data_IF_496842736735
#
_entry.id   IF_496842736735
#
_cell.length_a   1.000
_cell.length_b   1.000
_cell.length_c   1.000
_cell.angle_alpha   90.00
_cell.angle_beta   90.00
_cell.angle_gamma   90.00
#
_symmetry.space_group_name_H-M   'P 1'
#
loop_
_entity.id
_entity.type
_entity.pdbx_description
1 polymer ?
#
# COMPACT_ATOMS: atom_id res chain seq x y z
N UNK A 1 -32.87 -10.98 -8.44
CA UNK A 1 -32.09 -9.86 -8.82
C UNK A 1 -30.50 -10.19 -8.46
N UNK A 2 -30.14 -10.28 -9.32
CA UNK A 2 -28.47 -10.84 -9.45
C UNK A 2 -27.67 -9.70 -8.68
N UNK A 3 -26.86 -9.43 -8.08
CA UNK A 3 -26.36 -8.62 -7.11
C UNK A 3 -25.60 -7.58 -7.45
N UNK A 4 -25.06 -7.60 -9.16
CA UNK A 4 -25.21 -6.94 -9.89
C UNK A 4 -25.68 -5.83 -10.32
N UNK A 5 -27.04 -5.56 -9.98
CA UNK A 5 -27.92 -4.80 -10.09
C UNK A 5 -28.15 -3.61 -8.82
N UNK A 6 -27.97 -4.38 -7.39
CA UNK A 6 -28.00 -3.72 -6.42
C UNK A 6 -27.29 -2.67 -5.94
N UNK A 7 -26.00 -3.00 -5.96
CA UNK A 7 -24.23 -2.40 -5.65
C UNK A 7 -24.74 -1.37 -6.69
N UNK A 8 -24.90 -1.23 -7.89
CA UNK A 8 -25.21 -0.22 -9.27
C UNK A 8 -25.94 0.82 -8.73
N UNK A 9 -27.09 0.69 -8.37
CA UNK A 9 -28.27 0.87 -8.15
C UNK A 9 -28.00 1.84 -6.95
N UNK A 10 -27.42 1.44 -5.88
CA UNK A 10 -27.44 1.90 -4.23
C UNK A 10 -26.05 3.07 -4.55
N UNK A 11 -24.89 2.54 -5.31
CA UNK A 11 -23.83 3.76 -6.10
C UNK A 11 -24.72 4.76 -6.37
N UNK A 12 -25.74 4.47 -7.08
CA UNK A 12 -26.65 5.82 -8.07
C UNK A 12 -27.48 6.09 -6.85
N UNK A 13 -27.59 5.68 -6.14
CA UNK A 13 -28.68 6.53 -5.05
C UNK A 13 -27.57 7.16 -4.06
N UNK A 14 -26.50 6.66 -3.94
CA UNK A 14 -25.37 7.47 -2.57
C UNK A 14 -24.22 8.63 -3.37
N UNK A 15 -24.83 8.27 -5.15
CA UNK A 15 -23.94 9.61 -5.49
C UNK A 15 -22.40 9.34 -5.98
N UNK A 16 -21.87 7.83 -5.86
CA UNK A 16 -20.89 7.43 -6.08
C UNK A 16 -20.88 6.65 -7.71
N UNK A 17 -19.73 7.13 -7.87
CA UNK A 17 -19.55 7.33 -9.54
C UNK A 17 -19.04 6.02 -10.34
N UNK A 18 -19.02 4.92 -8.96
CA UNK A 18 -19.32 3.54 -10.00
C UNK A 18 -19.43 2.78 -8.84
N UNK A 19 -19.62 1.52 -8.62
CA UNK A 19 -19.95 0.28 -8.17
C UNK A 19 -19.00 0.19 -7.37
N UNK A 20 -17.45 0.53 -7.98
CA UNK A 20 -15.66 0.07 -7.21
C UNK A 20 -16.17 0.37 -5.73
N UNK A 21 -16.94 1.84 -5.88
CA UNK A 21 -16.23 2.34 -4.84
C UNK A 21 -16.97 1.15 -3.44
N UNK A 22 -18.24 0.39 -3.08
CA UNK A 22 -18.51 -0.54 -2.60
C UNK A 22 -17.29 -1.60 -1.84
N UNK A 23 -16.17 -1.89 -3.27
CA UNK A 23 -15.15 -2.70 -2.84
C UNK A 23 -14.35 -2.26 -1.96
N UNK A 24 -13.91 -0.86 -2.23
CA UNK A 24 -12.77 -0.09 -1.66
C UNK A 24 -13.57 -0.01 -0.16
N UNK A 25 -14.76 0.51 0.40
CA UNK A 25 -15.34 0.33 1.41
C UNK A 25 -15.45 -0.70 2.20
N UNK A 26 -15.56 -2.04 1.48
CA UNK A 26 -15.49 -2.84 1.95
C UNK A 26 -14.09 -3.81 2.38
N UNK A 27 -13.09 -3.68 1.42
CA UNK A 27 -11.59 -3.76 2.03
C UNK A 27 -11.17 -2.93 3.18
N UNK A 28 -11.84 -1.44 3.62
CA UNK A 28 -11.64 -1.16 4.57
C UNK A 28 -12.12 -1.21 5.57
N UNK A 29 -13.39 -1.63 5.54
CA UNK A 29 -13.68 -2.21 6.84
C UNK A 29 -13.08 -3.58 7.11
N UNK A 30 -12.87 -4.19 6.18
CA UNK A 30 -12.14 -5.70 6.67
C UNK A 30 -10.78 -5.49 7.04
N UNK A 31 -10.29 -4.44 6.80
CA UNK A 31 -8.64 -4.47 7.12
C UNK A 31 -8.09 -3.51 7.68
N UNK A 32 -9.12 -2.36 7.87
CA UNK A 32 -8.58 -1.00 8.47
C UNK A 32 -7.85 0.17 7.82
N UNK A 33 -8.22 -0.01 6.59
CA UNK A 33 -7.22 0.43 5.48
C UNK A 33 -6.99 1.89 5.43
N UNK A 34 -7.81 2.68 5.67
CA UNK A 34 -7.53 4.24 5.16
C UNK A 34 -7.95 5.09 6.84
N UNK A 35 -7.35 6.05 7.53
CA UNK A 35 -7.33 6.14 8.65
C UNK A 35 -7.85 8.43 8.28
N UNK A 36 -8.66 9.28 9.09
CA UNK A 36 -8.21 10.02 9.13
C UNK A 36 -6.95 10.75 8.88
N UNK A 37 -6.63 11.52 8.37
CA UNK A 37 -5.40 12.51 8.36
C UNK A 37 -4.49 11.82 6.87
N UNK A 38 -4.55 10.47 6.51
CA UNK A 38 -3.97 9.73 5.74
C UNK A 38 -3.76 10.31 4.29
N UNK A 39 -2.39 10.14 3.40
CA UNK A 39 -1.93 10.26 2.29
C UNK A 39 -2.36 8.84 1.29
N UNK A 40 -3.41 9.37 0.23
CA UNK A 40 -3.63 7.67 -0.14
C UNK A 40 -3.81 7.94 -1.89
N UNK A 41 -2.69 7.44 -2.91
CA UNK A 41 -2.78 6.95 -3.86
C UNK A 41 -3.58 6.17 -4.56
N UNK A 42 -4.08 6.05 -5.77
CA UNK A 42 -5.35 5.09 -6.03
C UNK A 42 -4.87 5.49 -7.69
N UNK A 43 -4.35 4.34 -8.13
CA UNK A 43 -3.72 4.06 -9.23
C UNK A 43 -4.76 3.11 -10.06
N UNK A 44 -5.06 3.57 -11.82
CA UNK A 44 -5.97 3.52 -12.42
C UNK A 44 -7.66 3.93 -11.73
N UNK A 45 -7.34 5.62 -11.38
CA UNK A 45 -8.49 6.02 -10.74
C UNK A 45 -10.05 5.86 -11.21
N UNK A 46 -9.40 5.73 -12.62
CA UNK A 46 -10.97 6.38 -13.57
C UNK A 46 -12.55 5.69 -13.18
N UNK A 47 -13.65 5.81 -12.97
CA UNK A 47 -13.81 7.14 -13.12
C UNK A 47 -14.18 7.94 -11.73
N UNK A 48 -13.10 7.67 -10.85
CA UNK A 48 -12.71 8.35 -9.44
C UNK A 48 -13.52 7.92 -8.46
N UNK A 49 -14.33 6.36 -8.27
CA UNK A 49 -15.05 5.89 -7.53
C UNK A 49 -14.43 6.03 -6.41
N UNK A 50 -12.88 5.11 -6.14
CA UNK A 50 -12.59 4.77 -4.97
C UNK A 50 -11.53 5.99 -4.89
N UNK A 51 -11.62 6.88 -5.62
CA UNK A 51 -10.88 8.67 -5.05
C UNK A 51 -12.71 9.32 -3.76
N UNK A 52 -13.72 8.98 -4.56
CA UNK A 52 -14.63 9.65 -3.55
C UNK A 52 -14.41 8.77 -1.89
N UNK A 53 -14.55 7.71 -1.70
CA UNK A 53 -14.49 7.09 -0.54
C UNK A 53 -12.98 7.34 0.09
N UNK A 54 -11.81 7.18 -1.07
CA UNK A 54 -10.64 7.47 0.06
C UNK A 54 -10.95 8.88 0.65
N UNK A 55 -11.37 9.90 0.06
CA UNK A 55 -11.68 11.24 0.27
C UNK A 55 -12.45 11.29 1.59
N UNK A 56 -13.67 11.18 1.72
CA UNK A 56 -14.36 10.66 2.96
C UNK A 56 -14.06 9.96 3.98
N UNK A 57 -13.20 9.34 3.67
CA UNK A 57 -12.63 8.51 5.13
C UNK A 57 -11.43 9.25 5.51
N UNK A 58 -10.59 9.48 4.94
CA UNK A 58 -8.99 10.40 5.18
C UNK A 58 -9.85 12.08 5.96
N UNK A 59 -10.79 12.91 5.23
CA UNK A 59 -11.43 13.83 5.62
C UNK A 59 -10.63 15.23 5.13
N UNK A 60 -11.03 16.53 5.78
CA UNK A 60 -10.33 17.40 5.56
C UNK A 60 -8.93 17.45 5.76
N UNK A 61 -8.02 17.04 6.71
CA UNK A 61 -7.17 16.80 6.80
C UNK A 61 -6.08 15.60 5.97
N UNK A 62 -6.46 15.07 5.39
CA UNK A 62 -6.25 13.81 4.41
C UNK A 62 -5.51 14.31 3.20
N UNK A 63 -4.89 13.62 2.45
CA UNK A 63 -4.41 13.86 1.11
C UNK A 63 -4.87 12.64 -0.38
N UNK A 64 -5.70 12.87 -0.99
CA UNK A 64 -6.33 11.84 -2.01
C UNK A 64 -5.48 12.06 -3.43
N UNK A 65 -4.84 11.32 -4.29
CA UNK A 65 -3.71 11.47 -5.12
C UNK A 65 -4.17 10.23 -6.21
N UNK A 66 -4.96 10.62 -7.63
CA UNK A 66 -5.57 9.41 -8.43
C UNK A 66 -4.69 9.57 -9.67
N UNK A 67 -3.87 8.77 -9.80
CA UNK A 67 -3.78 8.51 -11.31
C UNK A 67 -4.54 7.34 -12.37
N UNK A 68 -4.66 7.88 -13.62
CA UNK A 68 -5.34 7.57 -14.84
C UNK A 68 -4.81 7.50 -15.82
N UNK A 69 -4.64 6.87 -17.21
CA UNK A 69 -4.79 7.81 -18.63
C UNK A 69 -5.74 8.37 -18.81
N UNK A 70 -7.00 8.20 -18.26
CA UNK A 70 -8.67 8.83 -18.56
C UNK A 70 -8.27 10.36 -17.79
N UNK A 71 -9.21 11.02 -18.46
CA UNK A 71 -9.64 11.98 -17.96
C UNK A 71 -10.44 11.65 -16.56
N UNK A 72 -10.20 11.84 -15.39
CA UNK A 72 -11.41 12.22 -14.02
C UNK A 72 -11.54 13.20 -14.11
N UNK A 73 -13.33 13.44 -13.61
CA UNK A 73 -13.85 14.37 -14.06
C UNK A 73 -13.88 14.69 -12.50
N UNK A 74 -14.22 16.36 -12.58
CA UNK A 74 -13.63 17.13 -11.46
C UNK A 74 -14.50 16.88 -10.00
N UNK A 75 -13.94 16.32 -8.97
CA UNK A 75 -14.80 15.54 -7.72
C UNK A 75 -15.14 17.31 -6.35
N UNK A 76 -16.06 17.95 -7.25
CA UNK A 76 -16.50 19.19 -6.59
C UNK A 76 -16.65 19.10 -5.00
N UNK A 77 -17.08 18.01 -4.50
CA UNK A 77 -17.53 18.04 -3.12
C UNK A 77 -16.22 17.29 -2.24
N UNK A 78 -14.82 17.14 -2.86
CA UNK A 78 -13.99 16.53 -2.32
C UNK A 78 -12.51 16.94 -2.78
N UNK A 79 -11.52 17.21 -1.57
CA UNK A 79 -10.36 17.71 -2.14
C UNK A 79 -9.75 16.88 -2.27
N UNK A 80 -9.33 16.42 -4.40
CA UNK A 80 -8.61 15.37 -4.70
C UNK A 80 -7.62 15.87 -5.94
N UNK A 81 -6.18 15.71 -5.94
CA UNK A 81 -5.62 15.90 -6.86
C UNK A 81 -5.47 14.73 -7.94
N UNK A 82 -5.68 15.13 -8.92
CA UNK A 82 -5.92 13.88 -10.36
C UNK A 82 -4.90 14.18 -11.28
N UNK A 83 -3.85 12.67 -11.32
CA UNK A 83 -3.33 13.24 -12.37
C UNK A 83 -3.17 12.14 -13.74
N UNK A 84 -3.23 13.30 -15.07
CA UNK A 84 -3.51 12.13 -16.21
C UNK A 84 -2.18 11.89 -16.58
N UNK A 85 -1.33 10.74 -16.64
CA UNK A 85 -0.36 9.80 -16.82
C UNK A 85 -0.44 8.66 -17.00
N UNK A 86 0.71 8.05 -17.70
CA UNK A 86 0.83 6.70 -17.57
C UNK A 86 1.98 6.53 -16.94
N UNK A 87 1.55 5.84 -15.66
CA UNK A 87 2.56 5.21 -14.77
C UNK A 87 4.17 4.56 -15.19
N UNK A 88 3.78 4.39 -16.12
CA UNK A 88 5.38 3.88 -16.95
C UNK A 88 5.98 4.85 -17.58
N UNK A 89 5.52 6.16 -17.53
CA UNK A 89 6.33 7.46 -17.81
C UNK A 89 6.88 7.98 -16.56
N UNK A 90 8.46 8.62 -16.69
CA UNK A 90 9.06 9.09 -15.24
C UNK A 90 8.33 9.84 -14.73
N UNK A 91 7.90 11.45 -15.88
CA UNK A 91 7.29 11.95 -15.85
C UNK A 91 5.89 12.03 -14.88
N UNK A 92 5.03 11.17 -15.25
CA UNK A 92 3.94 10.73 -14.57
C UNK A 92 4.34 10.55 -12.80
N UNK A 93 5.50 9.54 -12.66
CA UNK A 93 5.91 8.82 -11.41
C UNK A 93 6.61 10.42 -10.63
N UNK A 94 7.46 11.61 -11.49
CA UNK A 94 7.90 12.43 -11.03
C UNK A 94 6.82 13.07 -10.15
N UNK A 95 5.53 13.37 -11.46
CA UNK A 95 4.35 14.74 -10.72
C UNK A 95 3.53 13.43 -8.87
N UNK A 96 3.45 12.41 -9.50
CA UNK A 96 2.72 11.87 -8.61
C UNK A 96 3.66 11.82 -7.24
N UNK A 97 5.30 11.65 -7.31
CA UNK A 97 6.02 12.02 -5.90
C UNK A 97 5.75 13.40 -5.73
N UNK A 98 6.45 14.85 -6.11
CA UNK A 98 5.80 15.68 -6.02
C UNK A 98 4.47 16.00 -5.24
N UNK A 99 2.88 15.53 -5.62
CA UNK A 99 2.11 15.39 -4.75
C UNK A 99 2.14 14.81 -4.05
N UNK A 100 2.69 13.60 -3.62
CA UNK A 100 2.68 12.72 -2.53
C UNK A 100 4.10 13.38 -1.07
N UNK A 101 4.79 13.76 -1.59
CA UNK A 101 5.67 14.41 -1.00
C UNK A 101 6.48 13.78 0.21
N UNK A 102 7.50 14.67 0.84
CA UNK A 102 8.48 13.70 1.51
C UNK A 102 8.57 13.05 2.69
N UNK A 103 6.69 12.87 3.13
CA UNK A 103 6.19 12.08 4.08
C UNK A 103 5.95 10.53 3.53
N UNK A 104 6.19 10.58 2.14
CA UNK A 104 5.10 9.38 1.71
C UNK A 104 3.83 9.11 1.76
N UNK A 105 3.53 7.90 1.17
CA UNK A 105 2.06 7.84 1.20
C UNK A 105 1.52 7.33 2.52
N UNK A 106 0.72 6.98 2.88
CA UNK A 106 0.00 6.08 4.14
C UNK A 106 -0.19 4.75 3.51
N UNK A 107 -0.85 4.88 2.17
CA UNK A 107 -2.25 3.74 1.55
C UNK A 107 -1.98 4.01 0.01
N UNK A 108 -1.42 3.06 -0.45
CA UNK A 108 -1.58 2.99 -2.06
C UNK A 108 -2.29 1.75 -2.79
N UNK A 109 -3.07 2.03 -3.41
CA UNK A 109 -4.27 1.19 -3.92
C UNK A 109 -4.77 1.35 -5.31
N UNK A 110 -4.96 0.00 -5.95
CA UNK A 110 -5.03 0.15 -7.34
C UNK A 110 -5.95 -1.04 -7.51
N UNK A 111 -7.14 -0.43 -8.76
CA UNK A 111 -8.49 -1.33 -9.03
C UNK A 111 -8.07 -1.09 -10.91
N UNK A 112 -6.85 -1.59 -11.17
CA UNK A 112 -6.12 -1.27 -12.69
C UNK A 112 -6.77 -2.91 -12.83
N UNK A 113 -7.49 -3.04 -14.23
CA UNK A 113 -7.48 -4.24 -14.89
C UNK A 113 -7.21 -4.06 -16.42
N UNK A 114 -6.55 -5.13 -17.01
CA UNK A 114 -6.43 -5.29 -18.05
C UNK A 114 -7.87 -5.18 -19.38
N UNK A 115 -7.29 -5.03 -20.71
CA UNK A 115 -8.68 -5.48 -21.66
C UNK A 115 -8.82 -6.75 -22.06
N UNK A 116 -9.71 -7.35 -21.38
CA UNK A 116 -10.32 -8.90 -21.61
C UNK A 116 -10.41 -9.05 -22.94
N UNK A 117 -9.27 -10.30 -22.85
CA UNK A 117 -9.31 -10.61 -24.22
C UNK A 117 -10.33 -12.31 -24.57
N UNK A 118 -11.01 -12.74 -23.14
CA UNK A 118 -11.82 -13.48 -23.19
C UNK A 118 -10.87 -15.08 -22.79
N UNK A 119 -9.72 -15.07 -23.16
CA UNK A 119 -8.70 -16.26 -22.90
C UNK A 119 -7.68 -15.71 -21.23
N UNK A 120 -8.27 -16.92 -20.21
CA UNK A 120 -8.39 -16.74 -18.91
C UNK A 120 -6.64 -16.52 -18.72
N UNK A 121 -5.84 -17.80 -19.11
CA UNK A 121 -4.07 -17.59 -19.21
C UNK A 121 -3.51 -15.96 -19.10
N UNK A 122 -4.25 -15.65 -20.63
CA UNK A 122 -3.51 -14.23 -21.32
C UNK A 122 -3.72 -13.08 -20.24
N UNK A 123 -5.41 -13.10 -19.69
CA UNK A 123 -6.12 -11.69 -18.81
C UNK A 123 -5.36 -12.11 -17.74
N UNK A 124 -5.28 -13.14 -17.44
CA UNK A 124 -4.39 -12.87 -15.79
C UNK A 124 -2.82 -12.93 -15.95
N UNK A 125 -1.92 -12.75 -16.50
CA UNK A 125 -0.65 -12.53 -17.20
C UNK A 125 -0.81 -11.20 -17.12
N UNK A 126 -1.71 -10.40 -17.61
CA UNK A 126 -1.84 -8.96 -18.22
C UNK A 126 -2.08 -8.48 -17.02
N UNK A 127 -3.03 -9.28 -16.16
CA UNK A 127 -3.65 -8.48 -14.39
C UNK A 127 -2.18 -8.44 -13.68
N UNK A 128 -1.49 -9.85 -13.98
CA UNK A 128 -0.40 -10.10 -12.81
C UNK A 128 0.81 -9.00 -13.33
N UNK A 129 1.00 -8.34 -14.25
CA UNK A 129 1.77 -7.62 -15.05
C UNK A 129 1.33 -6.23 -14.45
N UNK A 130 0.14 -6.09 -14.63
CA UNK A 130 -0.53 -4.34 -14.02
C UNK A 130 -0.30 -4.28 -12.22
N UNK A 131 -0.68 -5.42 -11.98
CA UNK A 131 -0.69 -5.26 -10.33
C UNK A 131 1.25 -5.31 -9.64
N UNK A 132 1.92 -5.79 -10.44
CA UNK A 132 3.52 -5.33 -10.29
C UNK A 132 3.61 -4.09 -10.48
N UNK A 133 3.04 -3.35 -11.67
CA UNK A 133 3.42 -2.19 -12.01
C UNK A 133 2.76 -1.08 -10.37
N UNK A 134 2.04 -1.63 -10.17
CA UNK A 134 1.67 -1.11 -9.31
C UNK A 134 2.17 -0.72 -7.76
N UNK A 135 2.93 -2.32 -7.61
CA UNK A 135 3.56 -2.68 -6.61
C UNK A 135 4.75 -2.00 -6.59
N UNK A 136 6.08 -2.20 -7.93
CA UNK A 136 6.33 -1.32 -7.75
C UNK A 136 6.76 0.37 -7.58
N UNK A 137 5.45 0.86 -8.01
CA UNK A 137 5.20 2.46 -7.43
C UNK A 137 4.93 2.19 -6.02
N UNK A 138 4.38 1.15 -5.52
CA UNK A 138 4.38 1.86 -4.23
C UNK A 138 5.25 1.24 -2.95
N UNK A 139 6.24 0.21 -3.43
CA UNK A 139 7.54 0.49 -3.25
C UNK A 139 8.35 1.91 -2.99
N UNK A 140 7.84 2.04 -4.30
CA UNK A 140 8.55 4.11 -4.08
C UNK A 140 7.81 5.26 -3.32
N UNK A 141 6.51 4.82 -2.82
CA UNK A 141 5.99 5.44 -2.39
C UNK A 141 5.55 5.65 -0.85
N UNK A 142 5.44 4.78 -0.55
CA UNK A 142 4.91 4.27 0.66
C UNK A 142 5.95 4.55 1.97
N UNK A 143 5.66 5.27 2.48
CA UNK A 143 5.83 5.45 3.59
C UNK A 143 6.36 4.13 4.65
N UNK A 144 7.31 4.06 5.50
CA UNK A 144 7.11 2.75 6.64
C UNK A 144 6.25 2.91 7.49
N UNK A 145 5.49 1.77 7.17
CA UNK A 145 4.77 1.27 7.97
C UNK A 145 3.34 1.52 6.98
N UNK A 146 3.24 1.84 5.82
CA UNK A 146 1.83 2.18 4.54
C UNK A 146 2.13 0.54 4.46
N UNK A 147 0.60 0.70 3.56
CA UNK A 147 -0.42 -0.15 2.72
C UNK A 147 -0.17 -0.40 1.99
N UNK A 148 -0.58 -1.18 1.47
CA UNK A 148 -1.03 -1.82 -0.15
C UNK A 148 -1.88 -2.67 -0.44
N UNK A 149 -3.13 -2.48 -1.65
CA UNK A 149 -4.22 -2.70 -1.80
C UNK A 149 -3.81 -3.14 -3.73
N UNK A 150 -3.79 -4.62 -3.91
CA UNK A 150 -4.33 -3.65 -5.48
C UNK A 150 -5.09 -5.82 -6.48
N UNK A 151 -5.90 -5.07 -6.98
CA UNK A 151 -6.21 -6.06 -7.77
C UNK A 151 -5.92 -7.34 -8.30
N UNK A 152 -5.84 -7.97 -8.70
CA UNK A 152 -5.32 -9.18 -9.62
C UNK A 152 -6.48 -10.22 -10.10
N UNK A 153 -6.54 -10.90 -11.06
CA UNK A 153 -7.13 -11.79 -11.53
C UNK A 153 -6.03 -13.41 -10.90
N UNK A 154 -7.32 -13.82 -10.37
CA UNK A 154 -6.65 -15.98 -9.76
C UNK A 154 -6.10 -16.09 -10.97
N UNK A 155 -5.06 -17.37 -10.98
CA UNK A 155 -4.20 -18.16 -11.69
C UNK A 155 -2.79 -18.16 -11.54
N UNK A 156 -2.21 -18.94 -12.33
CA UNK A 156 -1.04 -19.86 -12.24
C UNK A 156 0.24 -18.65 -11.30
N UNK A 157 0.71 -17.45 -11.66
CA UNK A 157 1.69 -16.17 -11.42
C UNK A 157 0.90 -15.74 -10.11
N UNK A 158 -0.21 -16.21 -9.73
CA UNK A 158 -0.35 -15.22 -8.48
C UNK A 158 -0.03 -15.32 -7.21
N UNK A 159 0.46 -16.70 -6.86
CA UNK A 159 1.36 -16.97 -5.60
C UNK A 159 2.83 -16.47 -5.62
N UNK A 160 3.53 -16.74 -6.75
CA UNK A 160 4.64 -16.10 -6.61
C UNK A 160 5.01 -14.62 -6.80
N UNK A 161 4.07 -13.83 -7.32
CA UNK A 161 3.58 -12.74 -7.23
C UNK A 161 3.25 -11.98 -5.53
N UNK A 162 2.48 -12.81 -4.55
CA UNK A 162 2.16 -12.84 -3.73
C UNK A 162 3.40 -12.65 -2.70
N UNK A 163 4.21 -14.27 -3.29
CA UNK A 163 5.34 -13.96 -2.75
C UNK A 163 6.39 -12.39 -2.59
N UNK A 164 6.43 -11.87 -3.81
CA UNK A 164 7.44 -10.51 -4.27
C UNK A 164 6.47 -9.79 -2.83
N UNK A 165 5.59 -9.27 -3.18
CA UNK A 165 4.26 -8.63 -2.28
C UNK A 165 4.93 -9.12 -0.80
N UNK A 166 5.28 -10.30 -0.09
CA UNK A 166 4.56 -10.48 1.30
C UNK A 166 6.59 -10.73 1.95
N UNK A 167 7.04 -10.25 0.40
CA UNK A 167 9.07 -10.07 0.95
C UNK A 167 8.80 -8.39 1.88
N UNK A 168 8.15 -7.39 1.19
CA UNK A 168 8.11 -6.54 1.52
C UNK A 168 6.87 -6.05 2.37
N UNK A 169 6.22 -6.44 2.75
CA UNK A 169 5.03 -5.75 4.22
C UNK A 169 5.45 -6.77 5.37
N UNK A 170 4.67 -6.02 6.29
CA UNK A 170 4.29 -7.26 7.76
C UNK A 170 3.94 -8.78 7.52
N UNK A 171 2.65 -8.27 6.84
CA UNK A 171 1.76 -9.29 6.45
C UNK A 171 0.82 -9.44 5.07
N UNK A 172 0.58 -10.57 4.24
CA UNK A 172 -0.50 -10.02 3.05
C UNK A 172 -1.29 -11.46 3.20
N UNK A 173 -2.57 -10.53 3.18
CA UNK A 173 -4.35 -11.35 2.68
C UNK A 173 -4.48 -11.12 1.34
N UNK A 174 -4.95 -12.54 0.85
CA UNK A 174 -5.99 -12.49 -0.45
C UNK A 174 -7.12 -12.04 0.25
N UNK A 175 -8.33 -11.25 -0.27
CA UNK A 175 -9.62 -11.01 0.02
C UNK A 175 -10.13 -10.73 -1.53
N UNK A 176 -11.58 -11.34 -1.40
CA UNK A 176 -12.48 -10.79 -2.62
C UNK A 176 -13.36 -10.13 -1.73
N UNK A 177 -13.73 -9.25 -1.91
CA UNK A 177 -15.17 -8.26 -1.46
C UNK A 177 -16.73 -8.51 -1.87
N UNK A 178 -17.73 -8.36 -1.22
CA UNK A 178 -18.92 -8.82 -1.56
C UNK A 178 -19.28 -8.26 -2.95
N UNK A 179 -18.87 -6.81 -3.20
CA UNK A 179 -19.42 -6.04 -4.15
C UNK A 179 -18.67 -6.69 -5.62
N UNK A 180 -17.83 -7.57 -5.42
CA UNK A 180 -17.24 -8.70 -6.57
C UNK A 180 -18.38 -9.36 -6.85
N UNK A 181 -18.18 -9.47 -8.93
CA UNK A 181 -18.99 -10.02 -9.33
C UNK A 181 -18.46 -12.00 -9.33
N UNK A 182 -20.09 -12.46 -9.00
CA UNK A 182 -19.82 -14.32 -8.45
C UNK A 182 -19.25 -14.67 -9.89
N UNK A 183 -18.98 -13.77 -11.27
CA UNK A 183 -18.57 -14.65 -12.19
C UNK A 183 -16.80 -14.43 -12.23
N UNK A 184 -16.52 -13.49 -11.83
CA UNK A 184 -15.11 -12.66 -11.64
C UNK A 184 -13.86 -13.50 -10.93
N UNK A 185 -12.96 -14.08 -11.55
CA UNK A 185 -12.02 -14.52 -10.63
C UNK A 185 -10.70 -13.45 -10.06
N UNK A 186 -11.76 -12.34 -10.20
CA UNK A 186 -10.88 -11.23 -9.18
C UNK A 186 -10.67 -11.35 -7.64
N UNK A 187 -9.74 -11.27 -7.35
CA UNK A 187 -9.23 -11.13 -6.12
C UNK A 187 -8.39 -9.64 -5.72
N UNK A 188 -8.13 -9.15 -4.57
CA UNK A 188 -7.45 -8.41 -3.76
C UNK A 188 -6.15 -8.74 -3.20
N UNK A 189 -4.99 -8.38 -3.09
CA UNK A 189 -4.08 -8.87 -2.54
C UNK A 189 -4.46 -7.73 -1.19
N UNK A 190 -4.08 -7.98 -0.12
CA UNK A 190 -3.84 -6.25 0.73
C UNK A 190 -2.85 -6.79 1.36
N UNK A 191 -1.81 -5.60 1.64
CA UNK A 191 -0.69 -5.90 2.13
C UNK A 191 -0.91 -4.80 3.11
N UNK A 192 0.16 -4.83 4.35
CA UNK A 192 -0.29 -3.99 5.69
C UNK A 192 1.19 -3.94 5.70
N UNK A 193 1.57 -2.83 6.46
CA UNK A 193 2.72 -2.40 7.05
C UNK A 193 4.36 -2.80 6.16
N UNK A 194 4.26 -1.52 5.27
CA UNK A 194 5.58 -1.59 4.75
C UNK A 194 6.75 -1.53 5.63
N UNK A 195 7.90 -2.51 5.19
CA UNK A 195 8.96 -2.90 5.33
C UNK A 195 9.89 -1.77 4.70
N UNK A 196 10.83 -1.40 5.73
CA UNK A 196 12.19 -0.38 5.22
C UNK A 196 12.81 -0.95 5.94
N UNK A 197 12.86 -2.01 6.33
CA UNK A 197 14.31 -2.41 7.10
C UNK A 197 15.52 -2.42 6.36
N UNK A 198 16.41 -1.99 6.80
CA UNK A 198 17.82 -2.46 5.68
C UNK A 198 18.46 -4.08 6.50
N UNK A 199 18.36 -4.13 7.55
CA UNK A 199 18.23 -5.52 8.39
C UNK A 199 17.96 -6.56 8.51
N UNK A 200 17.39 -7.66 8.95
CA UNK A 200 17.19 -9.24 8.72
C UNK A 200 17.17 -9.54 10.49
N UNK A 201 15.99 -10.59 10.91
CA UNK A 201 16.50 -11.13 12.27
C UNK A 201 17.54 -11.81 12.07
N UNK A 202 18.23 -11.97 12.78
CA UNK A 202 19.49 -13.15 13.03
C UNK A 202 20.75 -12.55 12.47
N UNK A 203 20.85 -10.91 12.06
CA UNK A 203 21.59 -10.58 10.98
C UNK A 203 23.15 -9.99 12.73
N UNK A 204 24.16 -9.91 12.53
CA UNK A 204 25.40 -9.31 13.56
C UNK A 204 25.96 -8.74 13.15
N UNK A 205 25.65 -7.41 13.75
CA UNK A 205 26.51 -6.36 14.02
C UNK A 205 27.06 -5.52 14.82
N UNK A 206 28.25 -4.85 14.24
CA UNK A 206 28.80 -3.93 15.37
C UNK A 206 28.46 -2.82 15.43
N UNK A 207 27.77 -2.11 16.08
CA UNK A 207 26.97 -0.12 16.17
C UNK A 207 27.37 -0.03 17.23
N UNK A 208 27.49 1.21 17.21
CA UNK A 208 27.49 2.72 17.78
C UNK A 208 25.99 2.87 18.36
N UNK A 209 25.86 3.17 19.72
CA UNK A 209 24.98 3.41 20.50
C UNK A 209 25.52 5.15 20.22
N UNK A 210 24.13 5.89 20.01
CA UNK A 210 23.90 6.95 19.23
C UNK A 210 22.94 7.84 20.42
N UNK A 211 22.05 7.33 21.24
CA UNK A 211 21.22 7.91 21.99
C UNK A 211 19.95 6.54 22.94
N UNK A 212 19.33 7.31 23.58
CA UNK A 212 18.84 6.41 24.63
C UNK A 212 17.16 6.86 24.23
N UNK A 213 16.39 5.70 24.08
CA UNK A 213 14.55 5.63 24.26
C UNK A 213 14.08 6.45 25.39
N UNK A 214 12.72 6.36 25.33
CA UNK A 214 12.35 6.46 26.47
C UNK A 214 11.91 5.63 27.64
N UNK A 215 12.03 4.01 27.15
CA UNK A 215 12.03 2.76 28.28
C UNK A 215 13.42 2.60 28.61
N UNK A 216 15.01 3.41 28.64
CA UNK A 216 15.99 3.18 28.44
C UNK A 216 16.69 2.59 27.54
N UNK A 217 16.26 2.12 26.68
CA UNK A 217 16.97 1.24 25.91
C UNK A 217 18.23 2.20 24.65
N UNK A 218 19.75 1.80 24.62
CA UNK A 218 20.31 2.62 23.94
C UNK A 218 19.54 2.53 22.28
N UNK A 219 20.00 3.64 21.48
CA UNK A 219 19.37 3.46 20.04
C UNK A 219 20.50 3.67 19.26
N UNK A 220 20.60 2.69 18.34
CA UNK A 220 21.54 2.71 17.29
C UNK A 220 20.97 2.55 15.81
N UNK A 221 21.67 3.23 14.67
CA UNK A 221 20.80 3.80 13.48
C UNK A 221 22.14 2.71 12.55
N UNK A 222 21.03 1.73 11.54
CA UNK A 222 21.51 0.96 10.85
C UNK A 222 21.13 1.79 8.90
N UNK A 223 21.75 2.54 8.31
CA UNK A 223 21.62 3.09 7.28
C UNK A 223 20.21 3.92 7.51
N UNK A 224 20.24 4.63 8.56
CA UNK A 224 19.10 5.36 8.97
C UNK A 224 17.73 4.76 9.29
N UNK A 225 18.11 3.21 9.60
CA UNK A 225 17.20 2.28 10.25
C UNK A 225 17.27 2.64 11.94
N UNK A 226 16.04 2.55 12.54
CA UNK A 226 16.49 2.25 14.38
C UNK A 226 16.50 1.11 14.87
N UNK A 227 17.69 1.02 15.33
CA UNK A 227 18.16 -0.32 16.26
C UNK A 227 17.29 -0.24 18.06
N UNK A 228 16.57 -0.17 18.84
CA UNK A 228 16.70 -0.23 20.08
C UNK A 228 17.29 -1.91 20.27
N UNK A 229 18.52 -1.05 21.69
CA UNK A 229 19.31 -2.14 22.27
C UNK A 229 19.19 -2.32 23.82
N UNK A 230 18.81 -3.28 24.25
CA UNK A 230 18.77 -2.94 25.71
C UNK A 230 20.32 -2.97 26.57
N UNK A 231 19.98 -2.63 27.87
CA UNK A 231 21.08 -2.70 28.66
C UNK A 231 22.24 -1.88 27.68
N UNK A 232 22.20 -0.55 26.71
CA UNK A 232 23.11 -0.33 26.00
C UNK A 232 22.91 1.70 26.49
N UNK A 233 24.45 1.95 26.35
CA UNK A 233 24.36 3.44 26.84
C UNK A 233 24.90 4.28 25.63
N UNK A 234 24.75 5.56 25.04
CA UNK A 234 25.27 6.32 24.59
C UNK A 234 26.34 6.68 24.65
N UNK A 235 27.32 6.68 23.18
CA UNK A 235 28.86 6.17 23.11
C UNK A 235 29.27 4.84 22.96
N UNK A 236 29.31 3.91 23.28
CA UNK A 236 29.40 2.58 23.53
C UNK A 236 29.15 1.96 22.35
N UNK A 237 30.71 1.35 21.56
CA UNK A 237 30.14 0.57 20.34
C UNK A 237 30.05 -1.01 20.70
N UNK A 238 29.28 -1.47 19.86
CA UNK A 238 28.64 -3.19 20.85
C UNK A 238 28.48 -3.87 19.52
N UNK A 239 29.26 -5.68 19.74
CA UNK A 239 28.26 -6.10 18.79
C UNK A 239 26.77 -6.69 18.99
N UNK A 240 26.00 -6.71 18.15
CA UNK A 240 24.58 -7.06 18.36
C UNK A 240 24.06 -8.15 17.50
N UNK A 241 22.80 -9.02 17.92
CA UNK A 241 21.59 -9.67 17.20
C UNK A 241 20.65 -9.41 16.75
N UNK A 242 20.20 -8.84 15.64
CA UNK A 242 18.80 -7.99 15.19
C UNK A 242 17.86 -9.12 15.95
N UNK A 243 16.96 -9.10 16.56
CA UNK A 243 15.97 -10.13 17.30
C UNK A 243 14.47 -10.00 16.48
N UNK A 244 14.22 -8.82 16.48
CA UNK A 244 12.76 -8.02 15.83
C UNK A 244 12.83 -7.11 14.70
N UNK A 245 11.79 -7.37 13.97
CA UNK A 245 11.98 -6.31 12.99
C UNK A 245 10.20 -6.09 12.53
N UNK A 246 10.51 -4.49 12.62
CA UNK A 246 9.08 -3.95 12.59
C UNK A 246 9.03 -3.13 11.47
N UNK A 247 8.34 -1.94 10.95
CA UNK A 247 8.16 -1.03 9.85
C UNK A 247 9.24 0.15 10.04
N UNK A 248 9.43 0.73 11.04
CA UNK A 248 9.99 1.86 11.46
C UNK A 248 11.18 1.39 12.20
N UNK A 249 11.25 0.42 13.15
CA UNK A 249 12.52 -0.01 13.82
C UNK A 249 12.67 -1.52 14.26
N UNK A 250 13.69 -1.63 14.47
CA UNK A 250 14.20 -3.31 15.45
C UNK A 250 14.45 -3.22 16.58
N UNK A 251 14.39 -4.37 17.21
CA UNK A 251 14.91 -4.44 18.50
C UNK A 251 16.29 -5.60 18.10
N UNK A 252 17.29 -5.24 18.99
CA UNK A 252 18.55 -6.10 18.90
C UNK A 252 18.84 -6.45 20.52
N UNK A 253 19.99 -7.80 20.62
CA UNK A 253 20.22 -7.59 22.16
C UNK A 253 22.16 -7.52 21.76
N UNK A 254 22.19 -7.55 22.36
CA UNK A 254 24.41 -7.36 22.80
C UNK A 254 24.25 -8.72 22.37
N UNK A 255 25.47 -9.15 21.77
CA UNK A 255 26.40 -10.96 21.57
C UNK A 255 27.78 -10.48 22.16
N UNK A 256 27.94 -11.19 22.72
CA UNK A 256 29.41 -11.19 23.62
C UNK A 256 30.35 -11.88 22.71
N UNK A 257 31.29 -10.96 22.54
CA UNK A 257 32.55 -11.88 21.36
C UNK A 257 33.54 -12.93 21.89
#
# INVERSE_FOLDING_TARGET
MSGKDDYYNRSKQQGYRSRASYKLKQLDEDADLLAPGDTVVDLGAAPGGWLQVAAEEVGESGTVIGVDLQRIDDLDEHDVETIRGDMTEERTRHYLREAVGEGGADVVVSDMAPNMTGEYSLDHARSVHLARQAFDVAEELLAPGGDFVVKVFQGEDLDGFRDEVADAFEYVKTTSPPASRDASSEVYLVAKGRMTATVAVGDRLEVTIEGRGDEGDGIAYVDGYTLFVPDAEPGETVAIEVRDVKPRFGFAERIEG
#
